data_IF_163712923176
#
_entry.id   IF_163712923176
#
_cell.length_a   1.000
_cell.length_b   1.000
_cell.length_c   1.000
_cell.angle_alpha   90.00
_cell.angle_beta   90.00
_cell.angle_gamma   90.00
#
_symmetry.space_group_name_H-M   'P 1'
#
loop_
_entity.id
_entity.type
_entity.pdbx_description
1 polymer ?
#
# COMPACT_ATOMS: atom_id res chain seq x y z
N UNK A 1 -2.97 6.33 -9.96
CA UNK A 1 -2.10 5.73 -10.45
C UNK A 1 -2.74 3.97 -10.70
N UNK A 2 -2.20 3.44 -10.97
CA UNK A 2 -2.95 1.84 -10.84
C UNK A 2 -1.68 0.98 -11.12
N UNK A 3 -1.71 -0.33 -11.01
CA UNK A 3 -0.37 -1.25 -10.85
C UNK A 3 -1.63 -2.46 -11.15
N UNK A 4 -0.47 -3.93 -11.09
CA UNK A 4 -0.69 -4.97 -10.95
C UNK A 4 -0.20 -5.73 -9.60
N UNK A 5 -1.23 -6.32 -8.91
CA UNK A 5 -0.56 -6.69 -7.88
C UNK A 5 -0.97 -8.20 -6.96
N UNK A 6 -0.09 -8.62 -6.80
CA UNK A 6 -0.47 -9.74 -6.96
C UNK A 6 0.46 -10.69 -5.46
N UNK A 7 -0.35 -11.04 -4.52
CA UNK A 7 -0.04 -11.43 -2.94
C UNK A 7 -0.41 -12.62 -2.72
N UNK A 8 0.36 -13.41 -2.05
CA UNK A 8 -0.21 -14.98 -1.63
C UNK A 8 1.01 -14.76 0.31
N UNK A 9 0.50 -13.90 1.20
CA UNK A 9 0.93 -14.16 2.45
C UNK A 9 -0.02 -14.35 3.48
N UNK A 10 0.83 -14.80 4.68
CA UNK A 10 -0.15 -14.98 5.51
C UNK A 10 -1.30 -14.50 5.89
N UNK A 11 -2.68 -15.07 6.09
CA UNK A 11 -3.81 -14.02 6.28
C UNK A 11 -3.86 -13.67 7.24
N UNK A 12 -4.15 -12.31 7.54
CA UNK A 12 -3.96 -11.56 8.51
C UNK A 12 -2.98 -11.17 9.03
N UNK A 13 -2.34 -11.78 9.45
CA UNK A 13 -0.61 -11.75 9.67
C UNK A 13 0.82 -10.39 9.21
N UNK A 14 0.41 -11.49 7.36
CA UNK A 14 1.58 -10.54 6.69
C UNK A 14 0.38 -9.40 6.22
N UNK A 15 1.03 -8.63 5.82
CA UNK A 15 0.59 -7.81 4.62
C UNK A 15 1.23 -6.28 3.94
N UNK A 16 1.01 -6.10 2.90
CA UNK A 16 1.95 -4.86 1.83
C UNK A 16 0.72 -3.97 2.11
N UNK A 17 1.53 -2.88 2.57
CA UNK A 17 0.71 -1.18 2.21
C UNK A 17 1.16 -0.49 1.28
N UNK A 18 0.77 0.35 0.74
CA UNK A 18 0.96 1.43 -0.13
C UNK A 18 1.67 2.70 0.62
N UNK A 19 2.61 3.15 0.50
CA UNK A 19 2.58 4.55 1.18
C UNK A 19 3.19 5.95 0.58
N UNK A 20 2.61 6.76 0.95
CA UNK A 20 3.05 8.20 0.17
C UNK A 20 4.01 9.14 1.57
N UNK A 21 5.66 9.64 0.55
CA UNK A 21 5.84 10.72 1.14
C UNK A 21 5.81 11.83 0.50
N UNK A 22 5.36 13.14 0.68
CA UNK A 22 5.22 14.45 0.37
C UNK A 22 5.57 15.40 1.78
N UNK A 23 6.21 16.61 1.11
CA UNK A 23 7.06 17.25 2.27
C UNK A 23 5.79 18.21 2.80
N UNK A 24 4.65 18.35 2.70
CA UNK A 24 3.01 19.16 3.07
C UNK A 24 2.78 17.81 4.32
N UNK A 25 3.26 16.65 3.91
CA UNK A 25 2.55 15.67 4.97
C UNK A 25 3.70 14.78 5.81
N UNK A 26 3.68 14.91 7.59
CA UNK A 26 3.81 14.77 8.08
C UNK A 26 5.59 14.79 8.44
N UNK A 27 5.89 16.50 7.39
CA UNK A 27 7.59 16.45 7.49
C UNK A 27 8.12 15.49 6.61
N UNK A 28 7.35 14.75 5.42
CA UNK A 28 7.86 14.22 4.72
C UNK A 28 8.21 12.60 4.88
N UNK A 29 7.54 12.30 5.93
CA UNK A 29 7.76 11.30 6.37
C UNK A 29 6.61 9.63 5.66
N UNK A 30 6.85 8.60 5.53
CA UNK A 30 6.06 8.21 4.94
C UNK A 30 4.34 7.61 5.87
N UNK A 31 3.74 7.70 5.11
CA UNK A 31 2.19 7.80 5.42
C UNK A 31 1.51 6.93 4.56
N UNK A 32 0.85 6.12 5.16
CA UNK A 32 -0.52 5.32 4.21
C UNK A 32 -1.25 6.24 3.04
N UNK A 33 -1.36 5.99 2.22
CA UNK A 33 -2.19 6.05 1.15
C UNK A 33 -3.12 6.62 1.78
N UNK A 34 -4.07 5.76 2.64
CA UNK A 34 -5.60 5.93 2.56
C UNK A 34 -5.77 7.00 3.87
N UNK A 35 -4.64 7.19 4.85
CA UNK A 35 -4.52 7.95 5.82
C UNK A 35 -5.00 9.19 5.59
N UNK A 36 -6.20 10.01 6.07
CA UNK A 36 -6.48 11.35 5.78
C UNK A 36 -6.06 12.63 5.36
N UNK A 37 -4.66 12.76 6.23
CA UNK A 37 -3.70 13.79 5.58
C UNK A 37 -3.10 13.17 4.34
N UNK A 38 -3.82 12.31 3.89
CA UNK A 38 -2.70 11.81 2.03
C UNK A 38 -4.30 12.16 1.68
N UNK A 39 -5.41 11.92 1.89
CA UNK A 39 -6.60 11.84 1.29
C UNK A 39 -6.63 10.94 0.15
N UNK A 40 -5.82 9.77 -0.09
CA UNK A 40 -6.18 8.55 -1.34
C UNK A 40 -6.96 7.74 -0.81
N UNK A 41 -7.30 7.40 -1.60
CA UNK A 41 -8.50 6.04 -1.99
C UNK A 41 -8.21 4.58 -3.20
N UNK A 42 -8.64 3.78 -2.70
CA UNK A 42 -9.03 2.90 -3.59
C UNK A 42 -10.30 2.76 -4.26
N UNK A 43 -9.71 2.99 -5.83
CA UNK A 43 -11.18 2.16 -6.83
C UNK A 43 -11.05 1.54 -7.30
N UNK A 44 -10.41 0.14 -6.88
CA UNK A 44 -10.32 -1.14 -6.97
C UNK A 44 -9.32 -1.74 -6.43
N UNK A 45 -9.22 -2.93 -6.09
CA UNK A 45 -8.19 -3.24 -5.82
C UNK A 45 -7.36 -3.67 -4.42
N UNK A 46 -7.91 -2.44 -3.62
CA UNK A 46 -7.77 -2.08 -1.96
C UNK A 46 -7.54 -2.75 -1.47
N UNK A 47 -6.84 -2.78 -0.28
CA UNK A 47 -6.67 -3.49 0.87
C UNK A 47 -8.17 -4.35 1.36
N UNK A 48 -7.16 -5.38 1.80
CA UNK A 48 -8.21 -6.98 2.24
C UNK A 48 -8.72 -6.91 3.87
N UNK A 49 -7.93 -6.25 4.27
CA UNK A 49 -8.27 -6.09 6.35
C UNK A 49 -7.39 -5.70 6.95
N UNK A 50 -7.95 -5.53 8.10
CA UNK A 50 -6.79 -5.27 9.16
C UNK A 50 -5.75 -6.28 9.52
N UNK A 51 -4.46 -6.06 9.78
CA UNK A 51 -3.74 -6.59 10.06
C UNK A 51 -3.76 -6.97 11.65
N UNK A 52 -3.68 -8.30 11.96
CA UNK A 52 -3.09 -8.49 13.79
C UNK A 52 -1.92 -7.63 14.11
N UNK A 53 -2.09 -7.44 15.42
CA UNK A 53 -0.96 -6.47 16.55
C UNK A 53 -0.31 -7.15 17.39
N UNK A 54 -0.75 -8.76 17.43
CA UNK A 54 -0.02 -9.86 18.57
C UNK A 54 1.22 -10.46 18.29
N UNK A 55 1.63 -10.72 16.27
CA UNK A 55 3.28 -11.48 16.45
C UNK A 55 4.10 -10.51 15.82
N UNK A 56 4.30 -9.19 16.34
CA UNK A 56 4.73 -8.67 16.04
C UNK A 56 5.54 -8.06 14.56
N UNK A 57 4.23 -8.18 13.47
CA UNK A 57 4.18 -7.42 12.15
C UNK A 57 4.33 -6.18 12.82
N UNK A 58 5.47 -5.33 12.17
CA UNK A 58 5.50 -4.13 11.98
C UNK A 58 4.55 -3.00 11.41
N UNK A 59 3.68 -3.76 10.73
CA UNK A 59 2.10 -2.85 10.58
C UNK A 59 1.15 -3.60 11.05
N UNK A 60 1.47 -4.47 12.22
CA UNK A 60 -0.45 -4.47 13.12
C UNK A 60 -1.26 -3.39 13.03
N UNK A 61 -2.07 -3.86 13.05
CA UNK A 61 -3.43 -3.09 13.20
C UNK A 61 -3.31 -1.90 11.97
N UNK A 62 -3.28 -2.34 10.91
CA UNK A 62 -2.88 -1.51 9.77
C UNK A 62 -4.11 -2.25 9.11
N UNK A 63 -5.25 -1.39 8.24
CA UNK A 63 -5.60 -1.83 6.90
C UNK A 63 -4.31 -2.54 5.73
N UNK A 64 -4.26 -3.49 5.35
CA UNK A 64 -3.08 -4.40 4.48
C UNK A 64 -3.50 -4.76 3.35
N UNK A 65 -2.95 -5.42 2.18
CA UNK A 65 -3.27 -6.49 1.38
C UNK A 65 -2.66 -7.97 2.18
N UNK A 66 -3.51 -8.55 2.72
CA UNK A 66 -3.23 -9.83 3.19
C UNK A 66 -4.14 -10.84 2.85
N UNK A 67 -3.43 -12.17 3.16
CA UNK A 67 -4.05 -13.63 2.31
C UNK A 67 -3.40 -13.84 0.82
N UNK A 68 -4.19 -14.72 0.22
CA UNK A 68 -4.04 -14.87 -1.40
C UNK A 68 -5.25 -14.33 -2.62
N UNK A 69 -4.52 -13.27 -3.41
CA UNK A 69 -5.58 -12.98 -4.39
C UNK A 69 -5.54 -13.14 -5.24
N UNK A 70 -5.40 -14.56 -5.84
CA UNK A 70 -5.62 -15.69 -6.67
C UNK A 70 -4.70 -15.88 -7.91
N UNK A 71 -4.17 -14.97 -7.69
CA UNK A 71 -2.80 -14.52 -9.02
C UNK A 71 -3.03 -13.07 -9.31
N UNK A 72 -2.80 -12.07 -10.00
CA UNK A 72 -2.56 -11.09 -10.33
C UNK A 72 -3.86 -10.14 -10.62
N UNK A 73 -4.19 -9.24 -9.61
CA UNK A 73 -5.73 -8.34 -9.78
C UNK A 73 -4.67 -6.70 -10.00
N UNK A 74 -6.04 -6.25 -10.68
CA UNK A 74 -5.70 -4.71 -11.04
C UNK A 74 -6.30 -3.64 -9.64
N UNK A 75 -4.64 -3.03 -8.80
CA UNK A 75 -5.30 -1.89 -7.99
C UNK A 75 -4.67 -0.42 -8.99
N UNK A 76 -6.43 0.20 -8.10
CA UNK A 76 -6.55 1.05 -8.93
C UNK A 76 -6.44 2.72 -7.63
N UNK A 77 -5.63 3.66 -7.44
CA UNK A 77 -5.72 4.31 -6.48
C UNK A 77 -5.51 6.16 -7.16
N UNK A 78 -6.35 6.55 -6.31
CA UNK A 78 -6.18 8.28 -6.02
C UNK A 78 -5.17 8.14 -5.13
N UNK A 79 -4.27 8.60 -5.65
CA UNK A 79 -3.74 9.08 -4.42
C UNK A 79 -3.56 10.75 -3.38
N UNK A 80 -4.64 11.10 -3.77
CA UNK A 80 -5.10 11.87 -3.14
C UNK A 80 -4.80 13.74 -3.58
N UNK A 81 -6.15 14.25 -2.83
CA UNK A 81 -5.79 16.12 -3.32
C UNK A 81 -4.73 16.45 -2.83
N UNK A 82 -4.18 15.84 -1.60
CA UNK A 82 -3.36 16.74 -0.45
C UNK A 82 -2.14 16.52 -1.09
N UNK A 83 -1.35 15.75 -2.56
CA UNK A 83 0.01 15.32 -3.22
C UNK A 83 0.10 16.24 -4.39
N UNK A 84 -1.34 16.35 -4.58
CA UNK A 84 -1.59 17.28 -6.23
C UNK A 84 -0.69 18.25 -6.26
N UNK A 85 0.18 18.18 -7.72
CA UNK A 85 1.16 19.34 -7.74
C UNK A 85 2.51 19.28 -6.74
N UNK A 86 2.85 18.33 -5.90
CA UNK A 86 3.77 17.97 -5.58
C UNK A 86 4.40 16.88 -5.81
N UNK A 87 6.26 16.85 -5.59
CA UNK A 87 7.16 15.58 -5.85
C UNK A 87 6.68 14.91 -4.67
N UNK A 88 6.64 13.71 -4.81
CA UNK A 88 6.21 12.91 -3.67
C UNK A 88 6.92 11.34 -4.49
N UNK A 89 7.07 10.57 -3.18
CA UNK A 89 7.84 9.12 -3.24
C UNK A 89 6.70 8.53 -2.71
N UNK A 90 6.86 7.03 -3.47
CA UNK A 90 6.07 6.07 -3.57
C UNK A 90 6.51 4.99 -2.65
N UNK A 91 6.43 4.20 -1.41
CA UNK A 91 6.77 2.88 -0.68
C UNK A 91 5.85 1.98 -0.91
N UNK A 92 5.98 0.39 -1.26
CA UNK A 92 5.51 -0.36 -1.10
C UNK A 92 6.25 -1.04 0.11
N UNK A 93 5.54 -1.26 0.87
CA UNK A 93 6.35 -2.09 2.11
C UNK A 93 5.75 -3.29 2.77
N UNK A 94 6.19 -4.44 2.40
CA UNK A 94 5.66 -5.45 3.03
C UNK A 94 5.90 -5.27 4.62
N UNK A 95 5.10 -5.67 5.66
CA UNK A 95 5.85 -6.01 6.78
C UNK A 95 5.29 -7.89 6.87
N UNK A 96 6.13 -8.81 7.77
CA UNK A 96 5.52 -9.88 8.03
C UNK A 96 5.63 -10.33 9.78
N UNK A 97 4.87 -10.90 10.09
CA UNK A 97 5.33 -11.48 11.50
C UNK A 97 6.25 -12.06 11.81
N UNK A 98 6.49 -12.55 12.74
CA UNK A 98 7.43 -13.53 13.35
C UNK A 98 7.79 -15.13 13.16
N UNK A 99 6.27 -15.46 12.46
CA UNK A 99 5.75 -17.54 12.35
C UNK A 99 6.27 -17.33 10.94
N UNK A 100 5.27 -17.96 10.07
CA UNK A 100 5.31 -18.76 9.44
C UNK A 100 5.36 -17.86 7.93
N UNK A 101 6.37 -18.60 7.28
CA UNK A 101 6.17 -17.83 5.95
C UNK A 101 5.23 -18.66 5.09
N UNK A 102 4.74 -17.33 4.45
CA UNK A 102 3.68 -17.79 3.33
C UNK A 102 4.34 -16.69 1.97
N UNK A 103 4.34 -17.74 0.90
CA UNK A 103 4.40 -16.86 -0.73
C UNK A 103 4.89 -15.99 -0.67
N UNK A 104 4.37 -15.14 -1.38
CA UNK A 104 5.70 -14.00 -2.26
C UNK A 104 4.17 -12.84 -2.55
N UNK A 105 5.21 -11.74 -2.30
CA UNK A 105 4.13 -10.06 -2.82
C UNK A 105 4.71 -10.23 -4.50
N UNK A 106 4.31 -9.71 -5.34
CA UNK A 106 4.81 -9.07 -6.99
C UNK A 106 3.95 -7.72 -7.26
N UNK A 107 4.54 -7.07 -7.46
CA UNK A 107 3.76 -5.69 -8.39
C UNK A 107 4.55 -5.41 -9.15
N UNK A 108 3.74 -5.13 -10.56
CA UNK A 108 4.24 -4.96 -12.26
C UNK A 108 3.11 -4.14 -12.43
N UNK A 109 3.48 -3.17 -13.55
CA UNK A 109 2.97 -2.80 -14.53
C UNK A 109 2.47 -1.17 -13.87
N UNK A 110 3.43 -0.34 -13.01
CA UNK A 110 2.72 0.35 -12.57
C UNK A 110 2.77 1.40 -13.56
N UNK A 111 1.72 2.19 -13.68
CA UNK A 111 1.44 3.62 -14.34
C UNK A 111 0.78 4.45 -13.30
N UNK A 112 1.49 5.63 -13.88
CA UNK A 112 1.04 7.06 -12.85
C UNK A 112 0.29 8.04 -14.05
N UNK A 113 -0.74 8.73 -13.75
CA UNK A 113 -1.53 9.44 -14.59
C UNK A 113 -1.38 10.85 -14.03
N UNK A 114 -1.05 12.14 -14.27
CA UNK A 114 -1.95 13.25 -14.31
C UNK A 114 -0.57 13.62 -13.19
N UNK A 115 0.52 13.76 -13.66
CA UNK A 115 1.67 13.96 -13.16
C UNK A 115 2.11 14.59 -14.43
N UNK A 116 2.55 16.01 -14.13
CA UNK A 116 3.67 16.54 -14.60
C UNK A 116 4.53 16.41 -15.01
N UNK A 117 5.21 16.06 -16.68
CA UNK A 117 6.23 16.40 -17.63
C UNK A 117 6.96 17.19 -17.08
N UNK A 118 8.80 16.75 -16.57
CA UNK A 118 9.46 18.09 -16.63
C UNK A 118 9.48 19.26 -17.59
#
# INVERSE_FOLDING_TARGET
MSFRNNFSLQDTFDGGVLEVSSPNIAGGAFTDVTNAAVGGSFVTGGYTGPLNNTLGNPLGGRMAWSGNSGGYINTVVNLGPNVVGRTIKLRFRLGTDQAIEVGAWRIDSIAITGAACP
#
